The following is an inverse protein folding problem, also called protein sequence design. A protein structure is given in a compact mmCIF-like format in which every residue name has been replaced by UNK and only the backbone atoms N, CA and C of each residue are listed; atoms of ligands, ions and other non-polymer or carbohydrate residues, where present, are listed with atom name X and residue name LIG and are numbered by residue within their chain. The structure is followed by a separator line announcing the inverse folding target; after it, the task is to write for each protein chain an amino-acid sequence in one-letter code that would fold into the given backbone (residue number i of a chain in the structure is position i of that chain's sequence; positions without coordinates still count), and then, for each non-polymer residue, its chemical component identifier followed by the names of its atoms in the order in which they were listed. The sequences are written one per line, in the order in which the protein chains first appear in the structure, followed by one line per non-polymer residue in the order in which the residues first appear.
data_IF_056743934471
#
_entry.id   IF_056743934471
#
_cell.length_a   1.000
_cell.length_b   1.000
_cell.length_c   1.000
_cell.angle_alpha   90.00
_cell.angle_beta   90.00
_cell.angle_gamma   90.00
#
_symmetry.space_group_name_H-M   'P 1'
#
loop_
_entity.id
_entity.type
_entity.pdbx_description
1 polymer ?
#
# COMPACT_ATOMS: atom_id res chain seq x y z
N UNK A 1 45.63 -11.49 -72.40
CA UNK A 1 45.12 -10.48 -72.34
C UNK A 1 44.92 -9.66 -70.87
N UNK A 2 45.05 -8.30 -70.33
CA UNK A 2 45.36 -8.50 -68.79
C UNK A 2 44.16 -7.90 -68.55
N UNK A 3 43.53 -7.94 -67.26
CA UNK A 3 42.64 -7.31 -66.52
C UNK A 3 42.49 -6.42 -66.40
N UNK A 4 41.72 -5.42 -66.52
CA UNK A 4 41.62 -3.91 -66.01
C UNK A 4 40.54 -3.98 -64.47
N UNK A 5 41.38 -4.10 -63.36
CA UNK A 5 40.42 -3.66 -61.99
C UNK A 5 39.93 -2.20 -62.30
N UNK A 6 38.41 -2.06 -62.68
CA UNK A 6 38.11 -0.57 -62.52
C UNK A 6 37.72 -0.66 -61.00
N UNK A 7 38.62 0.01 -60.41
CA UNK A 7 38.10 0.65 -58.91
C UNK A 7 36.74 1.89 -58.63
N UNK A 8 35.66 1.56 -58.32
CA UNK A 8 34.94 2.17 -57.98
C UNK A 8 35.40 4.02 -57.38
N UNK A 9 34.55 5.01 -58.11
CA UNK A 9 35.17 6.42 -57.18
C UNK A 9 34.57 6.33 -55.68
N UNK A 10 35.12 7.02 -54.57
CA UNK A 10 35.09 6.86 -53.53
C UNK A 10 33.81 7.37 -53.16
N UNK A 11 32.76 7.01 -52.62
CA UNK A 11 31.53 7.35 -51.82
C UNK A 11 32.00 8.56 -50.94
N UNK A 12 30.85 9.68 -51.64
CA UNK A 12 30.76 11.28 -50.67
C UNK A 12 30.48 10.55 -48.94
N UNK A 13 31.31 11.57 -48.15
CA UNK A 13 31.23 11.22 -46.54
C UNK A 13 29.81 11.83 -46.33
N UNK A 14 29.13 10.41 -45.06
CA UNK A 14 27.89 10.36 -44.75
C UNK A 14 27.56 11.47 -43.93
N UNK A 15 28.54 12.16 -43.16
CA UNK A 15 27.95 13.27 -42.68
C UNK A 15 28.08 14.99 -42.92
N UNK A 16 26.52 15.63 -43.33
CA UNK A 16 26.45 16.25 -44.12
C UNK A 16 27.09 17.60 -43.93
N UNK A 17 28.31 17.95 -43.27
CA UNK A 17 29.25 18.79 -42.82
C UNK A 17 29.89 19.13 -43.97
N UNK A 18 29.30 20.01 -44.69
CA UNK A 18 30.04 21.05 -45.41
C UNK A 18 31.38 20.99 -45.30
N UNK A 19 32.85 20.80 -45.54
CA UNK A 19 33.82 21.39 -45.25
C UNK A 19 33.93 22.06 -45.07
N UNK A 20 34.26 23.50 -43.98
CA UNK A 20 34.76 24.63 -43.49
C UNK A 20 35.16 25.38 -45.11
N UNK A 21 34.58 26.64 -45.26
CA UNK A 21 35.06 27.55 -46.55
C UNK A 21 36.34 27.96 -45.77
N UNK A 22 37.64 28.48 -46.49
CA UNK A 22 38.33 29.74 -45.95
C UNK A 22 37.57 30.72 -45.91
N UNK A 23 36.12 31.30 -46.36
CA UNK A 23 35.17 31.84 -45.96
C UNK A 23 34.29 31.71 -44.79
N UNK A 24 34.27 30.72 -43.87
CA UNK A 24 33.97 29.99 -43.00
C UNK A 24 34.82 30.40 -41.83
N UNK A 25 36.23 30.70 -41.61
CA UNK A 25 37.18 30.58 -40.74
C UNK A 25 37.03 32.31 -39.77
N UNK A 26 37.35 32.08 -38.45
CA UNK A 26 36.20 32.86 -37.43
C UNK A 26 37.23 34.17 -37.73
N UNK A 27 38.41 34.12 -38.03
CA UNK A 27 39.46 35.05 -38.63
C UNK A 27 39.57 35.87 -39.99
N UNK A 28 38.50 35.38 -40.64
CA UNK A 28 37.86 35.56 -41.81
C UNK A 28 38.16 37.24 -42.22
N UNK A 29 39.21 37.65 -43.01
CA UNK A 29 39.47 39.28 -43.54
C UNK A 29 38.70 39.79 -44.90
N UNK A 30 37.94 40.29 -44.77
CA UNK A 30 37.13 39.95 -46.51
C UNK A 30 37.94 40.97 -47.43
N UNK A 31 38.56 42.38 -46.62
CA UNK A 31 39.49 43.65 -47.61
C UNK A 31 40.27 42.24 -47.85
N UNK A 32 41.44 41.51 -47.38
CA UNK A 32 42.73 41.12 -47.55
C UNK A 32 42.28 40.03 -48.40
N UNK A 33 41.41 39.28 -48.13
CA UNK A 33 40.80 38.17 -49.02
C UNK A 33 40.39 38.76 -50.35
N UNK A 34 39.67 39.74 -50.63
CA UNK A 34 39.57 40.03 -52.16
C UNK A 34 40.65 41.06 -52.45
N UNK A 35 41.20 41.50 -52.05
CA UNK A 35 42.54 41.91 -52.13
C UNK A 35 43.77 40.49 -52.78
N UNK A 36 43.79 40.24 -52.21
CA UNK A 36 44.49 38.43 -53.13
C UNK A 36 44.02 38.10 -54.01
N UNK A 37 42.26 38.14 -54.15
CA UNK A 37 41.53 37.24 -55.32
C UNK A 37 41.46 38.28 -56.15
N UNK A 38 41.76 39.38 -56.27
CA UNK A 38 41.54 40.37 -57.47
C UNK A 38 43.05 40.72 -57.96
N UNK A 39 43.78 40.54 -57.44
CA UNK A 39 45.77 40.37 -57.48
C UNK A 39 45.94 39.01 -58.27
N UNK A 40 45.32 37.75 -57.84
CA UNK A 40 45.85 36.73 -58.45
C UNK A 40 45.09 35.65 -59.34
N UNK A 41 44.03 36.47 -59.95
CA UNK A 41 42.98 35.66 -60.26
C UNK A 41 42.21 36.29 -61.74
N UNK A 42 42.54 35.50 -62.81
CA UNK A 42 41.61 36.39 -63.64
C UNK A 42 40.37 36.53 -63.84
N UNK A 43 39.97 37.48 -64.87
CA UNK A 43 38.23 37.97 -64.94
C UNK A 43 37.20 36.76 -64.81
N UNK A 44 37.39 35.79 -65.52
CA UNK A 44 36.58 34.74 -65.83
C UNK A 44 36.50 33.69 -64.19
N UNK A 45 38.15 33.60 -63.77
CA UNK A 45 37.39 32.89 -62.27
C UNK A 45 36.91 33.81 -61.06
N UNK A 46 37.05 35.48 -61.20
CA UNK A 46 36.37 35.96 -60.45
C UNK A 46 34.73 36.07 -60.89
N UNK A 47 34.43 36.06 -62.20
CA UNK A 47 32.88 36.04 -62.50
C UNK A 47 32.68 34.63 -61.78
N UNK A 48 33.22 33.28 -62.32
CA UNK A 48 32.75 32.40 -61.14
C UNK A 48 32.54 32.03 -60.22
N UNK A 49 33.57 32.40 -59.31
CA UNK A 49 33.45 32.81 -58.33
C UNK A 49 32.47 33.84 -57.38
N UNK A 50 31.83 34.78 -58.15
CA UNK A 50 31.14 35.77 -57.69
C UNK A 50 29.36 35.37 -58.18
N UNK A 51 29.51 34.16 -59.12
CA UNK A 51 28.22 33.29 -59.86
C UNK A 51 27.90 32.23 -58.48
N UNK A 52 29.37 31.87 -57.75
CA UNK A 52 28.68 30.81 -56.94
C UNK A 52 28.58 31.28 -55.72
N UNK A 53 29.57 32.53 -54.87
CA UNK A 53 28.91 32.96 -53.52
C UNK A 53 27.33 33.73 -53.51
N UNK A 54 26.85 34.11 -55.19
CA UNK A 54 25.85 34.62 -55.23
C UNK A 54 24.63 33.58 -55.00
N UNK A 55 24.63 32.30 -55.45
CA UNK A 55 23.78 31.26 -55.34
C UNK A 55 24.50 30.12 -53.93
N UNK A 56 25.54 30.58 -53.15
CA UNK A 56 25.60 30.25 -51.54
C UNK A 56 24.87 31.15 -50.62
N UNK A 57 24.88 32.55 -50.96
CA UNK A 57 23.83 33.32 -50.44
C UNK A 57 22.38 33.39 -50.92
N UNK A 58 21.76 32.69 -51.97
CA UNK A 58 20.21 32.65 -52.12
C UNK A 58 20.19 31.27 -51.06
N UNK A 59 21.64 30.37 -51.45
CA UNK A 59 20.62 28.66 -50.98
C UNK A 59 20.29 29.10 -49.08
N UNK A 60 21.16 29.78 -48.67
CA UNK A 60 21.52 30.47 -47.25
C UNK A 60 20.15 31.30 -46.88
N UNK A 61 19.38 31.84 -47.32
CA UNK A 61 18.08 32.74 -47.33
C UNK A 61 17.74 31.71 -47.07
N UNK A 62 17.44 31.16 -48.42
CA UNK A 62 16.37 30.06 -48.14
C UNK A 62 16.28 29.10 -47.22
N UNK A 63 17.26 28.97 -46.61
CA UNK A 63 17.81 27.94 -45.59
C UNK A 63 17.13 28.26 -44.41
N UNK A 64 17.84 29.53 -44.12
CA UNK A 64 16.75 30.64 -43.12
C UNK A 64 15.59 31.33 -43.09
N UNK A 65 15.49 30.97 -43.96
CA UNK A 65 13.45 30.74 -44.04
C UNK A 65 12.76 29.69 -43.61
N UNK A 66 13.42 28.40 -44.32
CA UNK A 66 12.83 27.36 -43.98
C UNK A 66 13.23 26.67 -42.69
N UNK A 67 14.37 27.01 -42.03
CA UNK A 67 14.06 27.01 -40.39
C UNK A 67 13.41 27.61 -39.66
N UNK A 68 13.50 28.88 -40.07
CA UNK A 68 12.17 29.81 -39.40
C UNK A 68 10.97 29.44 -39.82
N UNK A 69 10.44 28.95 -40.42
CA UNK A 69 9.00 28.50 -40.67
C UNK A 69 8.37 27.06 -39.87
N UNK A 70 10.45 26.15 -39.97
CA UNK A 70 9.89 24.97 -39.02
C UNK A 70 9.68 25.26 -37.64
N UNK A 71 10.30 26.02 -37.22
CA UNK A 71 10.12 26.58 -36.16
C UNK A 71 9.14 27.03 -35.37
N UNK A 72 8.63 28.33 -36.32
CA UNK A 72 7.45 28.10 -36.11
C UNK A 72 6.24 27.47 -35.77
N UNK A 73 6.16 26.03 -36.89
CA UNK A 73 5.49 25.27 -37.59
C UNK A 73 5.09 24.14 -35.72
N UNK A 74 6.58 24.08 -35.66
CA UNK A 74 6.74 23.25 -34.27
C UNK A 74 6.17 24.04 -32.99
N UNK A 75 6.55 25.30 -32.77
CA UNK A 75 5.78 26.11 -31.70
C UNK A 75 3.85 25.78 -32.12
N UNK A 76 3.66 26.05 -33.33
CA UNK A 76 2.10 26.18 -33.50
C UNK A 76 1.59 24.91 -32.75
N UNK A 77 2.20 23.43 -33.84
CA UNK A 77 1.43 22.33 -32.89
C UNK A 77 2.07 21.87 -31.87
N UNK A 78 2.82 22.40 -31.05
CA UNK A 78 2.83 22.39 -29.49
C UNK A 78 2.01 22.98 -29.59
N UNK A 79 2.19 24.22 -29.39
CA UNK A 79 0.61 25.15 -28.32
C UNK A 79 -0.84 24.32 -28.97
N UNK A 80 -1.09 23.99 -30.19
CA UNK A 80 -2.24 23.11 -30.07
C UNK A 80 -2.47 22.08 -29.40
N UNK A 81 -1.42 21.18 -29.55
CA UNK A 81 -1.13 19.79 -28.70
C UNK A 81 -1.56 20.37 -27.09
N UNK A 82 -0.83 21.41 -26.57
CA UNK A 82 -1.76 21.49 -25.43
C UNK A 82 -3.33 21.79 -25.08
N UNK A 83 -3.69 22.86 -26.15
CA UNK A 83 -5.13 22.92 -26.21
C UNK A 83 -5.43 22.04 -26.34
N UNK A 84 -5.53 20.78 -26.95
CA UNK A 84 -6.04 19.77 -26.89
C UNK A 84 -6.07 19.06 -25.66
N UNK A 85 -4.69 18.63 -24.94
CA UNK A 85 -4.88 18.29 -23.62
C UNK A 85 -5.71 18.52 -22.75
N UNK A 86 -5.90 20.23 -22.76
CA UNK A 86 -6.35 20.64 -21.79
C UNK A 86 -7.75 20.60 -21.86
N UNK A 87 -8.13 20.68 -23.19
CA UNK A 87 -9.65 20.30 -23.64
C UNK A 87 -9.83 18.88 -23.48
N UNK A 88 -9.44 17.92 -22.95
CA UNK A 88 -9.59 16.44 -23.18
C UNK A 88 -9.08 16.44 -21.31
N UNK A 89 -9.06 17.21 -20.52
CA UNK A 89 -8.69 17.01 -19.02
C UNK A 89 -9.87 18.38 -18.39
N UNK A 90 -10.44 19.17 -19.10
CA UNK A 90 -11.32 19.79 -18.77
C UNK A 90 -12.76 19.03 -18.60
N UNK A 91 -13.13 17.82 -19.28
CA UNK A 91 -14.44 17.18 -19.37
C UNK A 91 -13.95 15.73 -18.57
N UNK A 92 -12.65 15.82 -18.10
CA UNK A 92 -12.55 15.01 -17.05
C UNK A 92 -13.14 14.90 -15.52
N UNK A 93 -13.19 16.54 -15.01
CA UNK A 93 -13.51 17.02 -14.24
C UNK A 93 -15.29 16.53 -14.10
N UNK A 94 -16.21 16.54 -15.14
CA UNK A 94 -17.45 15.93 -14.79
C UNK A 94 -17.14 14.28 -14.57
N UNK A 95 -16.26 13.65 -14.66
CA UNK A 95 -16.47 11.88 -14.55
C UNK A 95 -15.86 12.24 -12.61
N UNK A 96 -15.17 13.25 -12.35
CA UNK A 96 -14.89 13.18 -10.57
C UNK A 96 -16.37 13.62 -9.99
N UNK A 97 -17.22 14.40 -10.84
CA UNK A 97 -18.65 14.49 -10.41
C UNK A 97 -19.06 13.38 -10.17
N UNK A 98 -19.19 12.52 -11.52
CA UNK A 98 -20.08 11.28 -11.45
C UNK A 98 -19.44 10.41 -10.46
N UNK A 99 -18.36 10.16 -10.36
CA UNK A 99 -17.84 9.22 -9.43
C UNK A 99 -17.83 9.31 -7.99
N UNK A 100 -18.51 10.69 -7.14
CA UNK A 100 -19.05 11.03 -6.51
C UNK A 100 -20.17 10.50 -6.33
N UNK A 101 -21.25 10.72 -7.67
CA UNK A 101 -22.47 10.34 -7.47
C UNK A 101 -22.83 8.80 -6.88
N UNK A 102 -21.67 8.11 -7.80
CA UNK A 102 -21.92 6.46 -7.94
C UNK A 102 -21.38 6.01 -6.48
N UNK A 103 -20.53 6.54 -5.91
CA UNK A 103 -20.08 6.44 -4.22
C UNK A 103 -21.35 6.56 -3.25
N UNK A 104 -21.90 7.86 -3.56
CA UNK A 104 -22.87 8.21 -2.88
C UNK A 104 -24.29 7.07 -2.74
N UNK A 105 -24.28 6.60 -4.07
CA UNK A 105 -25.54 5.67 -4.56
C UNK A 105 -24.99 4.09 -3.66
N UNK A 106 -23.65 3.83 -3.47
CA UNK A 106 -23.27 2.21 -3.66
C UNK A 106 -23.22 2.48 -1.55
N UNK A 107 -23.06 3.75 -1.13
CA UNK A 107 -23.12 3.49 0.07
C UNK A 107 -24.88 3.90 0.80
N UNK A 108 -25.70 4.31 0.23
CA UNK A 108 -27.27 4.49 -0.34
C UNK A 108 -28.03 3.13 0.01
N UNK A 109 -27.01 2.08 -1.23
CA UNK A 109 -27.85 0.86 -1.38
C UNK A 109 -26.68 -0.07 0.00
N UNK A 110 -25.62 0.11 0.23
CA UNK A 110 -25.34 -0.91 1.33
C UNK A 110 -25.83 -0.35 3.15
N UNK A 111 -26.17 0.68 3.22
CA UNK A 111 -27.02 1.34 3.83
C UNK A 111 -28.38 0.51 4.44
N UNK A 112 -28.84 0.71 3.01
CA UNK A 112 -30.80 -0.11 3.13
C UNK A 112 -30.12 -1.30 2.92
N UNK A 113 -29.00 -2.58 2.43
CA UNK A 113 -28.90 -3.48 2.93
C UNK A 113 -28.62 -3.99 4.41
N UNK A 114 -27.97 -3.13 4.78
CA UNK A 114 -27.79 -3.28 6.53
C UNK A 114 -28.64 -3.36 7.24
N UNK A 115 -29.79 -2.06 6.99
CA UNK A 115 -30.78 -2.01 7.36
C UNK A 115 -32.09 -3.27 7.29
N UNK A 116 -32.29 -3.74 6.19
CA UNK A 116 -32.80 -4.75 5.94
C UNK A 116 -31.97 -6.48 6.74
N UNK A 117 -30.75 -6.59 6.46
CA UNK A 117 -30.10 -7.60 7.36
C UNK A 117 -30.61 -7.13 9.27
N UNK A 118 -30.29 -6.22 9.45
CA UNK A 118 -30.47 -5.55 11.09
C UNK A 118 -31.84 -6.21 11.49
N UNK A 119 -33.08 -5.99 9.90
CA UNK A 119 -34.64 -6.34 10.42
C UNK A 119 -34.80 -7.64 10.59
N UNK A 120 -34.00 -8.43 9.45
CA UNK A 120 -33.93 -9.98 9.39
C UNK A 120 -33.00 -10.77 10.46
N UNK A 121 -32.05 -10.41 10.80
CA UNK A 121 -31.45 -10.88 11.92
C UNK A 121 -32.60 -10.79 13.42
N UNK A 122 -32.95 -11.84 13.90
CA UNK A 122 -33.51 -11.87 14.97
C UNK A 122 -32.64 -11.51 16.11
N UNK A 123 -33.08 -10.44 17.03
CA UNK A 123 -31.92 -10.00 18.26
C UNK A 123 -31.09 -11.21 18.87
N UNK A 124 -30.22 -11.21 18.89
CA UNK A 124 -29.89 -12.61 20.15
C UNK A 124 -30.45 -12.30 21.32
N UNK A 125 -30.91 -13.50 21.07
CA UNK A 125 -31.94 -13.54 22.72
C UNK A 125 -30.92 -13.66 23.86
N UNK A 126 -30.41 -12.14 24.01
CA UNK A 126 -29.42 -12.06 25.26
C UNK A 126 -29.84 -12.06 26.25
N UNK A 127 -31.24 -11.84 26.88
CA UNK A 127 -31.69 -11.77 28.26
C UNK A 127 -32.29 -13.16 28.11
N UNK A 128 -32.44 -14.20 27.76
CA UNK A 128 -33.29 -15.78 28.23
C UNK A 128 -32.25 -16.51 28.56
N UNK A 129 -30.85 -16.73 27.63
CA UNK A 129 -29.60 -17.28 27.65
C UNK A 129 -28.72 -16.53 28.72
N UNK A 130 -28.46 -15.44 28.94
CA UNK A 130 -28.08 -14.60 30.24
C UNK A 130 -28.22 -15.11 31.81
N UNK A 131 -29.89 -15.11 31.54
CA UNK A 131 -30.78 -15.19 33.01
C UNK A 131 -30.42 -16.70 33.53
N UNK A 132 -30.22 -17.86 32.24
CA UNK A 132 -29.96 -19.52 32.82
C UNK A 132 -28.81 -19.23 32.99
N UNK A 133 -27.91 -18.98 32.56
CA UNK A 133 -26.30 -18.91 32.64
C UNK A 133 -26.29 -18.17 34.28
N UNK A 134 -26.32 -17.29 34.56
CA UNK A 134 -26.57 -17.02 35.84
C UNK A 134 -26.97 -17.75 37.41
N UNK A 135 -28.23 -18.71 36.79
CA UNK A 135 -29.30 -19.24 37.36
C UNK A 135 -28.29 -20.43 37.68
N UNK A 136 -27.70 -20.98 36.63
CA UNK A 136 -26.80 -22.55 37.03
C UNK A 136 -25.41 -21.74 37.90
N UNK A 137 -24.85 -20.51 37.55
CA UNK A 137 -23.93 -20.59 38.55
C UNK A 137 -24.25 -20.13 39.81
N UNK A 138 -25.27 -19.33 39.93
CA UNK A 138 -25.49 -19.33 41.40
C UNK A 138 -26.16 -20.81 41.98
N UNK A 139 -26.42 -21.67 41.36
CA UNK A 139 -27.06 -23.28 42.06
C UNK A 139 -25.32 -23.45 42.37
N UNK A 140 -24.82 -23.54 41.61
CA UNK A 140 -23.59 -24.26 41.47
C UNK A 140 -22.30 -23.68 42.94
N UNK A 141 -22.44 -22.44 42.99
CA UNK A 141 -22.11 -21.58 44.15
C UNK A 141 -22.79 -22.07 45.60
N UNK A 142 -24.46 -21.82 45.68
CA UNK A 142 -25.22 -22.28 46.73
C UNK A 142 -24.72 -24.22 47.18
N UNK A 143 -24.06 -25.07 46.14
CA UNK A 143 -24.06 -26.31 46.36
C UNK A 143 -22.23 -26.29 47.04
N UNK A 144 -21.88 -25.70 46.55
CA UNK A 144 -20.48 -25.89 47.08
C UNK A 144 -20.35 -25.14 48.20
N UNK A 145 -20.85 -24.35 49.05
CA UNK A 145 -21.45 -23.60 50.38
C UNK A 145 -21.82 -24.53 51.26
N UNK A 146 -22.31 -25.90 50.79
CA UNK A 146 -22.70 -26.54 51.62
C UNK A 146 -22.38 -27.95 51.81
N UNK A 147 -20.92 -27.78 51.55
CA UNK A 147 -20.12 -29.01 51.08
C UNK A 147 -19.78 -28.71 52.68
N UNK A 148 -18.41 -28.17 53.28
CA UNK A 148 -18.06 -27.83 54.30
C UNK A 148 -18.81 -27.91 55.89
N UNK A 149 -20.40 -28.29 55.62
CA UNK A 149 -21.03 -28.17 56.54
C UNK A 149 -21.14 -30.17 56.60
N UNK A 150 -21.48 -30.75 55.39
CA UNK A 150 -21.38 -32.31 54.82
C UNK A 150 -20.15 -33.23 55.33
N UNK A 151 -19.12 -32.41 55.27
CA UNK A 151 -17.87 -32.94 55.88
C UNK A 151 -17.55 -32.60 57.29
N UNK A 152 -18.34 -31.66 57.87
CA UNK A 152 -18.39 -32.13 59.70
C UNK A 152 -18.97 -33.10 59.64
N UNK A 153 -20.32 -33.37 59.19
CA UNK A 153 -20.71 -34.26 59.65
C UNK A 153 -20.40 -35.93 59.24
N UNK A 154 -19.69 -35.74 58.36
CA UNK A 154 -18.89 -37.05 57.61
C UNK A 154 -17.74 -37.25 58.35
N UNK A 155 -17.04 -36.45 59.03
CA UNK A 155 -16.00 -36.94 59.89
C UNK A 155 -15.69 -36.74 61.07
N UNK A 156 -17.53 -36.56 62.01
CA UNK A 156 -18.36 -36.58 63.05
C UNK A 156 -18.89 -38.24 62.88
N UNK A 157 -19.07 -38.70 61.55
CA UNK A 157 -19.67 -40.08 61.47
C UNK A 157 -18.31 -41.18 61.50
N UNK A 158 -16.91 -41.00 61.40
CA UNK A 158 -16.02 -41.69 61.91
C UNK A 158 -15.56 -42.16 60.10
N UNK A 159 -16.00 -41.29 59.20
CA UNK A 159 -16.55 -42.04 57.57
C UNK A 159 -14.93 -40.81 57.16
N UNK A 160 -13.92 -40.91 57.33
CA UNK A 160 -13.04 -39.76 57.17
C UNK A 160 -12.66 -40.03 55.27
N UNK A 161 -12.44 -41.21 54.88
CA UNK A 161 -12.60 -41.29 53.59
C UNK A 161 -13.60 -41.44 52.35
N UNK A 162 -14.83 -41.47 52.93
CA UNK A 162 -16.01 -40.66 52.29
C UNK A 162 -15.90 -38.80 52.29
N UNK A 163 -15.71 -38.73 53.07
CA UNK A 163 -15.42 -37.14 53.18
C UNK A 163 -14.05 -36.38 52.53
N UNK A 164 -12.99 -37.26 52.42
CA UNK A 164 -11.99 -37.20 51.43
C UNK A 164 -12.99 -37.19 50.24
N UNK A 165 -13.27 -38.19 49.75
CA UNK A 165 -13.84 -38.06 48.18
C UNK A 165 -14.90 -37.06 47.73
N UNK A 166 -15.99 -36.33 49.02
CA UNK A 166 -16.95 -35.88 48.48
C UNK A 166 -16.15 -34.25 48.67
N UNK A 167 -14.84 -34.19 48.96
CA UNK A 167 -14.66 -32.65 49.07
C UNK A 167 -13.32 -32.42 48.14
N UNK A 168 -12.95 -33.45 47.56
CA UNK A 168 -11.97 -33.23 45.52
C UNK A 168 -12.44 -32.64 45.05
N UNK A 169 -14.09 -32.56 44.37
CA UNK A 169 -14.30 -31.91 43.12
C UNK A 169 -14.47 -30.84 43.69
N UNK A 170 -15.62 -30.39 44.30
CA UNK A 170 -15.63 -28.88 45.34
C UNK A 170 -14.57 -28.20 45.66
N UNK A 171 -13.27 -28.67 45.82
CA UNK A 171 -11.80 -28.20 45.96
C UNK A 171 -11.73 -27.56 44.49
N UNK A 172 -11.89 -28.75 43.80
CA UNK A 172 -10.69 -28.06 42.18
C UNK A 172 -11.67 -27.42 41.41
N UNK A 173 -13.22 -27.38 41.81
CA UNK A 173 -13.94 -26.14 41.57
C UNK A 173 -13.14 -24.64 41.92
N UNK A 174 -13.44 -24.80 43.42
CA UNK A 174 -13.13 -23.72 44.60
C UNK A 174 -11.86 -22.62 43.68
N UNK A 175 -10.92 -24.09 43.39
CA UNK A 175 -9.23 -23.15 42.40
C UNK A 175 -9.06 -22.88 41.49
N UNK A 176 -10.09 -23.48 40.69
CA UNK A 176 -10.15 -22.79 39.66
C UNK A 176 -11.18 -21.26 39.64
N UNK A 177 -11.97 -21.33 40.49
CA UNK A 177 -12.85 -20.00 40.91
C UNK A 177 -11.50 -19.05 41.17
N UNK A 178 -10.91 -19.23 42.05
CA UNK A 178 -9.87 -18.80 42.42
C UNK A 178 -8.53 -18.07 41.40
N UNK A 179 -8.34 -18.61 40.71
CA UNK A 179 -7.87 -18.33 39.75
C UNK A 179 -8.16 -17.48 38.16
N UNK A 180 -9.68 -17.60 38.07
CA UNK A 180 -9.94 -16.94 37.45
C UNK A 180 -10.74 -15.45 37.89
N UNK A 181 -10.16 -15.35 38.98
CA UNK A 181 -10.24 -14.11 40.11
C UNK A 181 -11.95 -14.32 40.77
N UNK A 182 -12.66 -14.94 40.77
CA UNK A 182 -14.32 -15.54 41.05
C UNK A 182 -14.15 -15.35 42.73
N UNK A 183 -15.11 -14.68 43.40
CA UNK A 183 -15.25 -14.74 44.92
C UNK A 183 -14.31 -14.25 45.76
N UNK A 184 -12.65 -13.93 45.48
CA UNK A 184 -12.01 -13.03 46.25
C UNK A 184 -11.83 -14.03 47.86
N UNK A 185 -11.89 -13.21 48.69
CA UNK A 185 -11.18 -14.02 50.27
C UNK A 185 -12.18 -14.95 50.59
N UNK A 186 -13.29 -14.80 50.22
CA UNK A 186 -14.44 -15.98 50.75
C UNK A 186 -14.03 -17.58 49.84
N UNK A 187 -13.77 -17.50 48.55
CA UNK A 187 -13.15 -19.03 48.08
C UNK A 187 -12.29 -19.15 48.67
N UNK A 188 -10.91 -18.58 49.22
CA UNK A 188 -10.03 -18.97 49.98
C UNK A 188 -10.33 -19.23 51.03
N UNK A 189 -10.85 -18.52 51.78
CA UNK A 189 -12.09 -19.17 53.19
C UNK A 189 -12.33 -20.80 53.16
N UNK A 190 -13.02 -20.81 52.25
CA UNK A 190 -13.67 -22.27 51.86
C UNK A 190 -12.89 -23.42 51.44
N UNK A 191 -11.62 -23.02 51.28
CA UNK A 191 -10.79 -24.06 50.76
C UNK A 191 -10.06 -24.54 51.83
N UNK A 192 -9.54 -22.91 52.93
CA UNK A 192 -8.89 -23.42 54.05
C UNK A 192 -9.52 -24.61 55.22
N UNK A 193 -10.87 -23.55 55.08
CA UNK A 193 -12.07 -24.56 56.00
C UNK A 193 -12.29 -25.96 55.73
N UNK A 194 -12.54 -26.10 54.41
CA UNK A 194 -12.40 -27.44 53.89
C UNK A 194 -11.35 -28.54 54.21
N UNK A 195 -9.98 -27.90 53.80
CA UNK A 195 -8.95 -29.14 53.87
C UNK A 195 -8.45 -28.81 55.52
N UNK A 196 -8.80 -28.42 56.44
CA UNK A 196 -8.87 -27.62 57.81
C UNK A 196 -9.81 -29.10 58.54
N UNK A 197 -11.03 -28.51 57.91
CA UNK A 197 -12.09 -29.69 58.69
C UNK A 197 -11.84 -31.74 57.96
N UNK A 198 -11.05 -31.80 56.25
CA UNK A 198 -10.35 -32.94 56.46
C UNK A 198 -9.61 -33.91 56.90
N UNK A 199 -8.55 -32.35 56.87
CA UNK A 199 -6.95 -33.15 58.14
C UNK A 199 -7.27 -33.45 59.72
N UNK A 200 -8.18 -32.36 60.01
CA UNK A 200 -8.53 -32.83 61.61
C UNK A 200 -9.02 -33.94 61.83
N UNK A 201 -9.92 -34.68 60.18
CA UNK A 201 -10.54 -35.97 60.78
C UNK A 201 -9.25 -37.21 60.33
N UNK A 202 -8.34 -36.68 59.86
CA UNK A 202 -7.23 -37.92 59.63
C UNK A 202 -6.36 -37.85 60.80
N UNK A 203 -6.20 -36.94 61.64
CA UNK A 203 -5.59 -36.83 62.76
C UNK A 203 -5.98 -37.22 63.59
N UNK A 204 -7.47 -37.61 63.51
CA UNK A 204 -8.38 -37.55 65.07
C UNK A 204 -8.51 -39.56 64.39
N UNK A 205 -8.23 -39.83 63.44
CA UNK A 205 -7.96 -41.12 63.15
C UNK A 205 -6.98 -42.12 63.22
N UNK A 206 -6.01 -41.40 63.29
CA UNK A 206 -4.40 -42.01 63.20
C UNK A 206 -4.14 -41.83 65.27
N UNK A 207 -4.86 -41.08 65.98
CA UNK A 207 -4.78 -41.17 67.08
C UNK A 207 -5.68 -42.53 67.92
N UNK A 208 -6.84 -43.10 67.07
CA UNK A 208 -7.83 -44.12 67.57
C UNK A 208 -6.99 -45.03 66.92
N UNK A 209 -6.09 -45.68 66.27
CA UNK A 209 -5.22 -46.81 65.48
C UNK A 209 -3.90 -46.65 66.10
N UNK A 210 -3.57 -46.09 67.44
CA UNK A 210 -2.34 -46.26 68.22
C UNK A 210 -2.78 -47.29 69.20
#
# INVERSE_FOLDING_TARGET
TPTVEINPPPSPPLDGSIPPSALDAPDFDAPSYIASTLASSSLSELLRTYARILGEIRALDAEKKALVYDNYSKLISATETIRKMRSTMDPLNPMAGTLDLVVAKIYEQASGLREELRKGIPEPKRESDAGERRKRTTDLARGVLEVPGKLRTLVEQGRIEDAKREWEMPRRLLERWRERGLGGKDVEKLIEEGDAIVGRGEDESESDSD
#
